data_IF_683826094281
#
_entry.id   IF_683826094281
#
_cell.length_a   1.000
_cell.length_b   1.000
_cell.length_c   1.000
_cell.angle_alpha   90.00
_cell.angle_beta   90.00
_cell.angle_gamma   90.00
#
_symmetry.space_group_name_H-M   'P 1'
#
loop_
_entity.id
_entity.type
_entity.pdbx_description
1 polymer ?
#
# COMPACT_ATOMS: atom_id res chain seq x y z
N UNK A 1 -4.76 32.14 14.21
CA UNK A 1 -5.36 31.29 13.22
C UNK A 1 -4.27 30.04 14.15
N UNK A 2 -4.35 29.21 14.78
CA UNK A 2 -3.43 28.33 14.92
C UNK A 2 -4.17 26.75 14.37
N UNK A 3 -3.47 26.73 13.36
CA UNK A 3 -2.72 25.62 12.52
C UNK A 3 -2.71 24.16 13.93
N UNK A 4 -3.73 23.67 13.93
CA UNK A 4 -3.12 22.28 14.61
C UNK A 4 -2.50 21.50 13.81
N UNK A 5 -1.00 21.21 14.11
CA UNK A 5 -0.29 20.40 13.62
C UNK A 5 -0.76 18.76 14.26
N UNK A 6 -1.31 18.59 13.21
CA UNK A 6 -2.22 16.87 13.51
C UNK A 6 -0.39 16.15 14.02
N UNK A 7 -0.85 15.66 15.01
CA UNK A 7 0.45 14.93 14.83
C UNK A 7 0.92 13.56 14.56
N UNK A 8 2.05 13.27 14.07
CA UNK A 8 2.12 12.14 13.20
C UNK A 8 1.38 10.63 13.36
N UNK A 9 1.30 10.41 14.66
CA UNK A 9 0.19 9.46 15.24
C UNK A 9 -0.89 9.58 14.66
N UNK A 10 -1.41 10.79 14.54
CA UNK A 10 -2.76 10.85 14.36
C UNK A 10 -3.15 10.34 12.63
N UNK A 11 -2.33 10.71 11.71
CA UNK A 11 -2.16 10.42 10.75
C UNK A 11 -2.08 9.10 10.04
N UNK A 12 -0.85 8.37 10.88
CA UNK A 12 -0.87 6.95 10.65
C UNK A 12 -2.05 5.90 11.28
N UNK A 13 -3.17 6.54 11.90
CA UNK A 13 -4.20 6.15 12.26
C UNK A 13 -5.40 6.08 10.92
N UNK A 14 -5.00 7.27 10.51
CA UNK A 14 -5.76 7.65 9.16
C UNK A 14 -5.73 6.89 8.15
N UNK A 15 -4.09 6.69 7.77
CA UNK A 15 -4.29 5.40 6.41
C UNK A 15 -3.96 3.90 7.10
N UNK A 16 -4.37 3.83 8.04
CA UNK A 16 -3.71 2.08 8.87
C UNK A 16 -5.16 1.64 9.79
N UNK A 17 -5.60 2.37 10.01
CA UNK A 17 -6.12 2.38 11.57
C UNK A 17 -7.40 2.07 10.88
N UNK A 18 -8.31 1.50 10.41
CA UNK A 18 -9.73 0.82 10.42
C UNK A 18 -10.71 1.91 10.90
N UNK A 19 -10.75 3.26 10.24
CA UNK A 19 -11.95 4.28 11.30
C UNK A 19 -12.78 4.08 10.15
N UNK A 20 -14.25 3.62 10.34
CA UNK A 20 -15.20 3.20 9.85
C UNK A 20 -15.82 4.44 9.00
N UNK A 21 -15.95 5.74 9.43
CA UNK A 21 -16.40 6.90 8.94
C UNK A 21 -15.20 7.56 8.24
N UNK A 22 -13.85 7.47 8.18
CA UNK A 22 -12.92 7.75 7.65
C UNK A 22 -13.42 7.12 6.40
N UNK A 23 -13.55 5.66 6.04
CA UNK A 23 -13.82 4.87 4.93
C UNK A 23 -15.25 5.00 4.09
N UNK A 24 -15.89 5.54 5.03
CA UNK A 24 -17.19 6.07 4.12
C UNK A 24 -17.40 7.55 3.83
N UNK A 25 -16.77 8.12 4.21
CA UNK A 25 -16.44 9.96 3.77
C UNK A 25 -15.22 9.33 2.56
N UNK A 26 -14.32 8.05 2.60
CA UNK A 26 -13.77 8.37 1.59
C UNK A 26 -14.25 7.43 0.13
N UNK A 27 -15.34 6.80 0.18
CA UNK A 27 -16.38 6.46 -0.31
C UNK A 27 -17.07 7.03 -1.20
N UNK A 28 -17.67 8.13 -0.47
CA UNK A 28 -18.43 9.31 -0.76
C UNK A 28 -17.85 10.45 -1.68
N UNK A 29 -16.54 10.42 -1.25
CA UNK A 29 -15.54 11.44 -2.22
C UNK A 29 -15.46 11.51 -3.10
N UNK A 30 -14.65 9.47 -3.20
CA UNK A 30 -13.59 9.21 -4.18
C UNK A 30 -13.91 7.90 -4.84
N UNK A 31 -15.30 7.44 -4.46
CA UNK A 31 -15.73 5.71 -4.98
C UNK A 31 -16.14 6.18 -6.47
N UNK A 32 -16.83 7.45 -7.35
CA UNK A 32 -16.99 7.57 -8.42
C UNK A 32 -15.44 7.05 -9.26
N UNK A 33 -14.46 7.95 -8.84
CA UNK A 33 -13.00 8.09 -9.02
C UNK A 33 -12.51 6.76 -9.04
N UNK A 34 -12.46 6.16 -8.31
CA UNK A 34 -11.93 4.94 -8.03
C UNK A 34 -12.51 4.23 -8.69
N UNK A 35 -14.07 3.97 -8.95
CA UNK A 35 -14.62 3.23 -10.26
C UNK A 35 -13.84 2.94 -11.28
N UNK A 36 -14.31 4.27 -11.66
CA UNK A 36 -13.34 4.88 -13.05
C UNK A 36 -12.11 4.01 -13.41
N UNK A 37 -10.89 4.65 -12.03
CA UNK A 37 -9.82 4.26 -12.31
C UNK A 37 -9.74 2.51 -12.37
N UNK A 38 -10.42 1.62 -11.74
CA UNK A 38 -10.60 0.48 -11.70
C UNK A 38 -11.31 -0.48 -13.35
N UNK A 39 -11.73 0.57 -13.65
CA UNK A 39 -12.01 0.26 -15.15
C UNK A 39 -11.39 0.55 -16.44
N UNK A 40 -10.27 0.83 -15.72
CA UNK A 40 -9.05 1.09 -16.66
C UNK A 40 -9.00 2.63 -17.39
N UNK A 41 -9.86 3.36 -16.83
CA UNK A 41 -10.18 4.96 -17.24
C UNK A 41 -8.76 5.88 -16.58
N UNK A 42 -8.91 6.94 -16.69
CA UNK A 42 -7.90 7.72 -16.16
C UNK A 42 -6.64 7.83 -16.99
N UNK A 43 -6.12 7.47 -17.54
CA UNK A 43 -4.94 6.91 -18.63
C UNK A 43 -4.22 8.22 -18.34
N UNK A 44 -5.24 9.27 -18.83
CA UNK A 44 -4.14 10.53 -18.94
C UNK A 44 -3.13 10.88 -17.55
N UNK A 45 -3.15 10.28 -16.28
CA UNK A 45 -2.97 10.15 -15.02
C UNK A 45 -1.81 9.68 -14.90
N UNK A 46 -1.29 8.58 -15.97
CA UNK A 46 -0.17 7.62 -16.17
C UNK A 46 0.93 8.77 -16.62
N UNK A 47 0.66 9.28 -17.33
CA UNK A 47 2.03 10.08 -17.79
C UNK A 47 2.27 11.17 -16.88
N UNK A 48 2.03 12.21 -16.37
CA UNK A 48 2.72 12.91 -14.95
C UNK A 48 2.57 12.53 -13.96
N UNK A 49 4.03 12.68 -13.34
CA UNK A 49 4.16 11.85 -12.30
C UNK A 49 3.42 11.64 -11.05
N UNK A 50 3.45 13.29 -11.16
CA UNK A 50 2.17 13.53 -9.35
C UNK A 50 0.90 12.36 -9.88
N UNK A 51 0.70 12.62 -10.96
CA UNK A 51 -0.50 12.10 -11.35
C UNK A 51 -0.35 10.69 -10.99
N UNK A 52 0.67 9.69 -11.61
CA UNK A 52 0.82 8.26 -11.68
C UNK A 52 0.72 8.20 -10.09
N UNK A 53 1.39 9.03 -8.81
CA UNK A 53 1.18 7.94 -7.96
C UNK A 53 -0.09 8.68 -7.02
N UNK A 54 -0.96 10.12 -7.66
CA UNK A 54 -2.39 9.89 -7.21
C UNK A 54 -3.15 8.57 -7.70
N UNK A 55 -3.15 8.26 -9.29
CA UNK A 55 -3.65 7.21 -9.57
C UNK A 55 -3.58 5.95 -8.79
N UNK A 56 -2.03 5.84 -8.39
CA UNK A 56 -1.31 4.32 -7.40
C UNK A 56 -1.97 4.31 -5.93
N UNK A 57 -2.36 5.73 -5.52
CA UNK A 57 -2.40 6.12 -4.20
C UNK A 57 -4.36 5.57 -4.47
N UNK A 58 -4.99 5.73 -5.16
CA UNK A 58 -6.70 5.44 -5.58
C UNK A 58 -6.67 3.61 -5.86
N UNK A 59 -5.65 3.65 -6.71
CA UNK A 59 -5.91 1.89 -7.13
C UNK A 59 -5.51 0.89 -5.62
N UNK A 60 -4.37 1.75 -4.57
CA UNK A 60 -3.90 0.60 -3.49
C UNK A 60 -4.56 1.09 -2.23
N UNK A 61 -3.92 2.57 -1.85
CA UNK A 61 -4.47 2.79 -0.56
C UNK A 61 -6.06 2.80 -0.71
N UNK A 62 -6.95 3.63 -1.02
CA UNK A 62 -8.16 4.37 -1.02
C UNK A 62 -9.03 3.19 -1.49
N UNK A 63 -8.45 2.12 -2.25
CA UNK A 63 -9.12 0.88 -2.35
C UNK A 63 -9.15 0.18 -1.29
N UNK A 64 -8.30 -0.23 -0.87
CA UNK A 64 -8.14 -1.39 0.14
C UNK A 64 -9.34 -0.26 1.44
N UNK A 65 -9.34 0.71 1.37
CA UNK A 65 -10.16 1.56 2.63
C UNK A 65 -11.61 1.43 2.42
N UNK A 66 -11.53 1.60 1.15
CA UNK A 66 -13.44 1.44 0.49
C UNK A 66 -14.03 0.42 0.63
N UNK A 67 -13.48 -0.59 0.59
CA UNK A 67 -14.11 -1.92 0.17
C UNK A 67 -13.12 -2.99 0.80
N UNK A 68 -12.72 -2.49 2.24
CA UNK A 68 -12.10 -3.55 3.15
C UNK A 68 -13.40 -4.66 3.26
N UNK A 69 -12.40 -6.08 3.92
CA UNK A 69 -12.64 -7.03 3.86
C UNK A 69 -12.90 -7.69 2.36
N UNK A 70 -13.32 -7.25 1.38
CA UNK A 70 -13.76 -7.87 0.44
C UNK A 70 -12.64 -8.12 -0.86
N UNK A 71 -12.95 -8.81 -1.71
CA UNK A 71 -11.57 -9.24 -3.11
C UNK A 71 -11.72 -7.79 -3.87
N UNK A 72 -12.80 -6.89 -3.86
CA UNK A 72 -12.64 -5.26 -4.16
C UNK A 72 -11.66 -4.96 -3.43
N UNK A 73 -10.63 -4.86 -2.57
CA UNK A 73 -10.31 -3.84 -1.82
C UNK A 73 -8.80 -4.35 -2.97
N UNK A 74 -8.72 -5.55 -3.39
CA UNK A 74 -7.39 -6.18 -4.27
C UNK A 74 -7.75 -5.84 -5.49
N UNK A 75 -8.52 -5.34 -6.04
CA UNK A 75 -8.82 -5.22 -7.54
C UNK A 75 -7.79 -4.22 -8.50
N UNK A 76 -7.06 -3.28 -7.81
CA UNK A 76 -6.42 -2.41 -7.89
C UNK A 76 -5.20 -2.68 -8.49
N UNK A 77 -4.94 -3.77 -7.69
CA UNK A 77 -3.38 -4.21 -7.48
C UNK A 77 -2.32 -4.49 -8.65
N UNK A 78 -2.49 -5.41 -9.39
CA UNK A 78 -2.26 -5.24 -10.91
C UNK A 78 -2.27 -4.59 -11.17
N UNK A 79 -3.24 -3.30 -11.79
CA UNK A 79 -2.44 -2.04 -12.12
C UNK A 79 -2.00 -1.26 -12.01
N UNK A 80 -1.70 -0.81 -10.09
CA UNK A 80 -0.63 0.31 -8.94
C UNK A 80 0.73 -0.96 -9.39
N UNK A 81 1.02 -2.01 -9.41
CA UNK A 81 2.62 -2.80 -9.50
C UNK A 81 2.81 -2.70 -10.99
N UNK A 82 2.12 -2.64 -11.74
CA UNK A 82 2.43 -2.21 -13.47
C UNK A 82 3.17 -0.54 -13.08
N UNK A 83 2.17 0.18 -12.84
CA UNK A 83 2.57 1.88 -12.73
C UNK A 83 3.54 1.71 -11.78
N UNK A 84 3.71 1.06 -10.79
CA UNK A 84 5.22 1.33 -9.65
C UNK A 84 6.47 0.89 -10.58
N UNK A 85 6.11 -0.20 -11.19
CA UNK A 85 7.58 -0.72 -12.25
C UNK A 85 7.73 -0.21 -13.51
N UNK A 86 6.67 0.79 -13.83
CA UNK A 86 7.05 1.70 -15.59
C UNK A 86 7.93 2.76 -14.40
N UNK A 87 7.27 3.50 -13.36
CA UNK A 87 8.26 5.11 -12.69
C UNK A 87 9.73 4.20 -12.71
N UNK A 88 9.57 2.83 -11.75
CA UNK A 88 10.98 2.22 -11.55
C UNK A 88 11.86 2.29 -12.42
N UNK A 89 11.66 1.38 -13.67
CA UNK A 89 12.46 1.78 -14.96
C UNK A 89 13.10 2.88 -15.75
N UNK A 90 12.17 3.70 -15.20
CA UNK A 90 12.54 4.84 -15.79
C UNK A 90 13.06 5.95 -14.68
N UNK A 91 13.98 5.21 -13.60
CA UNK A 91 14.21 6.23 -12.61
C UNK A 91 13.23 7.42 -11.89
N UNK A 92 12.30 7.05 -12.17
CA UNK A 92 11.28 8.58 -12.22
C UNK A 92 11.08 8.79 -10.26
N UNK A 93 11.49 7.85 -9.95
CA UNK A 93 11.10 7.70 -8.19
C UNK A 93 12.07 8.87 -8.15
N UNK A 94 12.90 8.64 -8.26
CA UNK A 94 13.82 9.80 -8.01
C UNK A 94 13.61 11.24 -7.71
N UNK A 95 12.56 11.68 -8.28
CA UNK A 95 12.20 12.95 -8.50
C UNK A 95 11.24 12.75 -7.41
N UNK A 96 10.55 12.08 -7.03
CA UNK A 96 9.49 12.43 -5.76
C UNK A 96 10.34 12.99 -4.64
N UNK A 97 9.30 13.36 -3.87
CA UNK A 97 9.90 13.65 -1.84
C UNK A 97 9.92 12.31 -1.65
N UNK A 98 11.09 12.15 -0.35
CA UNK A 98 10.90 10.89 0.44
C UNK A 98 9.51 10.41 0.23
N UNK A 99 8.59 10.89 1.16
CA UNK A 99 6.83 10.15 1.08
C UNK A 99 6.17 9.89 0.37
N UNK A 100 6.38 10.72 -0.86
CA UNK A 100 5.89 10.28 -2.36
C UNK A 100 6.66 8.78 -2.91
N UNK A 101 7.91 8.64 -2.67
CA UNK A 101 8.62 7.54 -2.73
C UNK A 101 8.19 6.33 -2.19
N UNK A 102 8.06 6.22 -0.39
CA UNK A 102 7.51 5.55 0.75
C UNK A 102 5.98 5.25 -0.11
N UNK A 103 5.25 6.41 -0.41
CA UNK A 103 3.37 5.66 -1.05
C UNK A 103 4.26 4.92 -2.36
N UNK A 104 4.66 5.43 -3.27
CA UNK A 104 5.16 4.85 -4.62
C UNK A 104 5.44 3.31 -4.08
N UNK A 105 5.98 2.32 -3.47
CA UNK A 105 6.46 1.66 -3.30
C UNK A 105 5.25 0.81 -2.42
N UNK A 106 4.74 1.28 -1.61
CA UNK A 106 3.60 0.58 -1.00
C UNK A 106 2.64 -0.81 -1.98
N UNK A 107 2.66 -0.66 -3.51
CA UNK A 107 1.87 -1.54 -4.00
C UNK A 107 2.67 -3.00 -4.20
N UNK A 108 3.99 -2.55 -4.06
CA UNK A 108 5.47 -3.37 -3.66
C UNK A 108 5.33 -4.31 -2.72
N UNK A 109 4.75 -3.98 -1.45
CA UNK A 109 5.18 -4.42 -0.12
C UNK A 109 3.61 -5.32 -0.06
N UNK A 110 2.52 -4.62 -1.23
CA UNK A 110 0.90 -5.43 -0.99
C UNK A 110 0.93 -6.86 -1.79
N UNK A 111 2.27 -6.89 -2.90
CA UNK A 111 2.13 -8.03 -3.85
C UNK A 111 2.24 -9.02 -3.79
N UNK A 112 1.55 -10.12 -3.50
CA UNK A 112 1.96 -11.92 -3.50
C UNK A 112 2.92 -12.53 -4.30
N UNK A 113 3.96 -11.49 -4.72
CA UNK A 113 5.21 -11.87 -5.63
C UNK A 113 6.57 -11.54 -4.53
N UNK A 114 7.34 -12.64 -4.41
CA UNK A 114 8.68 -12.84 -3.72
C UNK A 114 9.43 -11.23 -4.23
N UNK A 115 10.51 -11.80 -5.74
CA UNK A 115 10.46 -10.80 -5.74
C UNK A 115 9.98 -9.17 -5.79
N UNK A 116 8.89 -8.75 -6.08
CA UNK A 116 8.25 -7.42 -5.73
C UNK A 116 8.64 -6.91 -4.33
N UNK A 117 8.50 -7.91 -3.37
CA UNK A 117 8.66 -8.09 -2.02
C UNK A 117 10.11 -7.41 -1.57
N UNK A 118 11.46 -8.50 -2.28
CA UNK A 118 12.40 -7.58 -2.25
C UNK A 118 12.51 -6.45 -2.70
N UNK A 119 12.34 -5.91 -3.55
CA UNK A 119 12.30 -4.88 -4.46
C UNK A 119 12.28 -3.77 -3.19
N UNK A 120 10.82 -3.94 -2.51
CA UNK A 120 10.04 -3.10 -1.87
C UNK A 120 10.92 -2.37 -0.57
N UNK A 121 11.49 -3.88 -0.03
CA UNK A 121 12.36 -3.90 0.96
C UNK A 121 13.77 -2.93 0.99
N UNK A 122 14.51 -3.48 -0.11
CA UNK A 122 15.55 -2.79 -0.65
C UNK A 122 15.51 -1.00 -0.83
N UNK A 123 13.92 -0.70 -1.66
CA UNK A 123 13.93 0.26 -1.91
C UNK A 123 13.69 1.25 -0.49
N UNK A 124 12.61 0.88 0.46
CA UNK A 124 12.58 1.35 1.60
C UNK A 124 13.70 1.64 2.40
N UNK A 125 14.52 0.63 2.46
CA UNK A 125 15.71 0.64 3.39
C UNK A 125 16.61 1.56 2.61
N UNK A 126 16.72 1.98 1.38
CA UNK A 126 17.88 2.86 1.01
C UNK A 126 17.01 4.42 1.11
N UNK A 127 15.83 4.16 1.24
CA UNK A 127 15.29 5.48 2.24
C UNK A 127 15.22 5.74 3.01
N UNK A 128 15.81 4.95 4.49
CA UNK A 128 15.90 4.94 5.79
C UNK A 128 17.30 5.66 5.38
N UNK A 129 18.44 4.64 4.79
CA UNK A 129 19.85 5.69 4.81
C UNK A 129 19.93 6.85 4.25
N UNK A 130 19.42 7.39 3.74
CA UNK A 130 19.29 8.54 2.65
C UNK A 130 18.28 9.74 3.23
N UNK A 131 17.93 9.50 4.62
CA UNK A 131 16.92 10.39 4.75
C UNK A 131 17.53 11.11 6.04
N UNK A 132 16.99 12.22 6.46
CA UNK A 132 17.71 13.23 7.69
C UNK A 132 16.88 11.94 9.09
N UNK A 133 17.88 11.99 10.27
CA UNK A 133 17.77 11.12 10.80
C UNK A 133 16.39 11.39 11.65
N UNK A 134 15.31 12.31 11.54
CA UNK A 134 13.65 12.67 11.97
C UNK A 134 13.40 11.66 11.05
N UNK A 135 13.15 11.55 9.81
CA UNK A 135 12.10 10.92 8.76
C UNK A 135 12.76 9.50 9.03
N UNK A 136 14.13 8.90 8.61
CA UNK A 136 14.76 7.77 8.93
C UNK A 136 14.04 7.36 10.10
N UNK A 137 13.59 8.02 11.01
CA UNK A 137 13.11 6.84 12.36
C UNK A 137 11.80 6.62 12.15
N UNK A 138 10.86 7.33 10.93
CA UNK A 138 9.92 7.23 11.03
C UNK A 138 9.93 5.98 9.62
N UNK A 139 10.59 5.99 8.63
CA UNK A 139 10.61 5.57 7.81
C UNK A 139 10.97 3.89 8.75
N UNK A 140 12.16 3.60 9.78
CA UNK A 140 12.24 2.03 10.23
C UNK A 140 10.55 1.55 10.32
N UNK A 141 9.72 1.87 11.27
CA UNK A 141 8.45 1.13 11.29
C UNK A 141 7.72 0.89 9.75
N UNK A 142 8.30 1.53 8.79
CA UNK A 142 7.85 1.48 7.32
C UNK A 142 8.92 -0.07 6.67
N UNK A 143 9.87 -0.11 6.77
CA UNK A 143 10.89 -0.82 6.55
C UNK A 143 10.40 -2.31 7.59
N UNK A 144 10.34 -2.05 8.70
CA UNK A 144 10.10 -3.29 9.65
C UNK A 144 8.62 -3.97 8.89
N UNK A 145 7.95 -2.98 8.51
CA UNK A 145 6.40 -3.62 8.21
C UNK A 145 6.77 -4.40 6.72
N UNK A 146 7.51 -3.87 5.79
CA UNK A 146 8.11 -4.55 4.29
C UNK A 146 8.59 -5.79 4.52
N UNK A 147 9.57 -6.01 5.99
CA UNK A 147 10.08 -6.78 5.96
C UNK A 147 9.22 -7.93 6.94
N UNK A 148 8.31 -7.67 7.60
CA UNK A 148 7.09 -8.76 7.97
C UNK A 148 6.27 -9.33 6.81
N UNK A 149 5.77 -7.88 5.88
CA UNK A 149 5.03 -8.78 4.37
C UNK A 149 6.03 -9.79 3.59
N UNK A 150 7.51 -9.43 3.36
CA UNK A 150 8.33 -10.23 2.82
C UNK A 150 8.17 -11.97 3.40
N UNK A 151 8.84 -11.65 4.64
CA UNK A 151 8.47 -13.29 5.45
C UNK A 151 7.17 -13.90 4.72
N UNK A 152 6.12 -13.04 5.54
CA UNK A 152 5.32 -14.02 5.21
C UNK A 152 5.10 -14.53 3.52
N UNK A 153 5.49 -14.11 2.65
CA UNK A 153 5.49 -14.38 2.03
C UNK A 153 6.67 -15.62 0.73
N UNK A 154 7.51 -15.09 1.58
CA UNK A 154 8.25 -16.42 1.98
C UNK A 154 8.07 -17.40 2.45
N UNK A 155 7.15 -17.56 3.73
CA UNK A 155 6.48 -18.29 3.83
C UNK A 155 5.41 -19.35 3.52
N UNK A 156 4.72 -18.63 3.30
CA UNK A 156 3.26 -19.16 1.93
C UNK A 156 3.25 -18.60 0.59
N UNK A 157 3.79 -17.90 0.27
CA UNK A 157 3.60 -17.45 -1.19
C UNK A 157 2.98 -16.77 -1.53
N UNK A 158 1.49 -16.19 -0.57
CA UNK A 158 0.43 -15.36 -0.07
C UNK A 158 0.18 -14.87 0.74
N UNK A 159 -0.69 -14.17 1.24
CA UNK A 159 -1.11 -13.41 2.32
C UNK A 159 -2.07 -14.33 2.89
N UNK A 160 -2.19 -14.97 3.82
CA UNK A 160 -2.96 -15.55 4.62
C UNK A 160 -4.63 -14.94 4.97
N UNK A 161 -4.49 -13.92 5.30
CA UNK A 161 -5.81 -13.10 5.49
C UNK A 161 -6.00 -12.67 4.36
N UNK A 162 -5.96 -12.79 3.29
CA UNK A 162 -6.54 -11.86 2.68
C UNK A 162 -7.39 -13.79 1.95
N UNK A 163 -7.41 -14.90 2.11
CA UNK A 163 -7.69 -15.90 1.53
C UNK A 163 -9.50 -16.17 1.48
N UNK A 164 -9.55 -15.54 2.69
CA UNK A 164 -11.48 -15.71 3.06
C UNK A 164 -11.98 -14.28 2.21
N UNK A 165 -11.47 -13.31 2.26
CA UNK A 165 -12.32 -12.31 1.17
C UNK A 165 -11.66 -12.85 -0.46
N UNK A 166 -11.22 -13.38 -1.08
CA UNK A 166 -10.63 -13.94 -2.06
C UNK A 166 -11.18 -15.43 -1.95
N UNK A 167 -11.89 -16.12 -1.47
CA UNK A 167 -12.79 -17.06 -1.46
C UNK A 167 -11.49 -18.51 -1.71
N UNK A 168 -10.35 -18.10 -0.85
CA UNK A 168 -9.08 -19.34 -1.34
C UNK A 168 -9.45 -20.32 0.09
N UNK A 169 -9.01 -21.44 -0.19
CA UNK A 169 -9.18 -22.12 1.06
C UNK A 169 -7.72 -22.23 1.73
N UNK A 170 -7.78 -22.05 3.24
CA UNK A 170 -6.60 -21.77 3.78
C UNK A 170 -5.95 -22.99 4.41
N UNK A 171 -4.37 -23.30 4.32
CA UNK A 171 -3.82 -24.47 4.80
C UNK A 171 -4.14 -24.40 6.20
N UNK A 172 -3.75 -25.64 6.95
CA UNK A 172 -3.63 -25.61 8.40
C UNK A 172 -2.68 -24.54 8.86
N UNK A 173 -1.40 -24.75 7.84
CA UNK A 173 -0.33 -23.86 8.60
C UNK A 173 -0.72 -21.97 8.48
N UNK A 174 -1.72 -21.76 7.36
CA UNK A 174 -2.41 -20.77 7.13
C UNK A 174 -2.97 -20.26 8.24
N UNK A 175 -4.11 -21.55 8.95
CA UNK A 175 -4.72 -21.16 10.02
C UNK A 175 -4.46 -20.77 11.03
N UNK A 176 -3.10 -21.94 11.40
CA UNK A 176 -2.56 -21.63 12.77
C UNK A 176 -2.11 -20.04 12.57
N UNK A 177 -1.21 -19.69 11.56
CA UNK A 177 -0.75 -18.51 11.28
C UNK A 177 -1.99 -17.34 11.75
N UNK A 178 -2.92 -17.32 11.39
CA UNK A 178 -4.45 -16.70 11.19
C UNK A 178 -5.16 -16.14 12.38
N UNK A 179 -4.49 -17.52 13.87
CA UNK A 179 -4.75 -17.22 15.14
C UNK A 179 -4.54 -15.90 15.79
N UNK A 180 -3.23 -15.73 15.66
CA UNK A 180 -2.22 -14.64 16.59
C UNK A 180 -1.47 -13.38 15.29
N UNK A 181 -1.26 -13.80 13.97
CA UNK A 181 -1.00 -13.47 12.55
C UNK A 181 -0.89 -11.58 12.32
N UNK A 182 -0.37 -11.02 11.73
CA UNK A 182 -0.73 -9.82 11.90
C UNK A 182 -1.93 -9.87 10.59
N UNK A 183 -3.38 -8.97 10.20
CA UNK A 183 -4.02 -8.92 9.23
C UNK A 183 -4.36 -7.92 8.87
N UNK A 184 -3.43 -6.48 9.03
CA UNK A 184 -2.96 -5.43 8.22
C UNK A 184 -4.32 -4.63 7.72
N UNK A 185 -5.48 -4.39 8.89
CA UNK A 185 -6.45 -3.84 8.84
C UNK A 185 -7.37 -4.52 8.25
N UNK A 186 -7.37 -5.54 7.38
CA UNK A 186 -7.77 -6.31 6.93
C UNK A 186 -9.25 -6.98 7.44
#
# INVERSE_FOLDING_TARGET
>A
RRQRQMCIRDRHAIWFGGVTELDQRMRQHFGPLLEAALQGDLQAWEHPLQARLALILLLDQFNRNIHRGSARAFAGDGRAQKLVLQTLALAQDEELPTVGRLFLYMPLMHAESLSLQFECVERINRLVQHSPAALARSLQGNLAAAQQHLAIIEKFGRFPHRNAALNRASTPAEEAFLRDGPRFGQ
#
